data_IF_668473722500
#
_entry.id   IF_668473722500
#
_cell.length_a   1.000
_cell.length_b   1.000
_cell.length_c   1.000
_cell.angle_alpha   90.00
_cell.angle_beta   90.00
_cell.angle_gamma   90.00
#
_symmetry.space_group_name_H-M   'P 1'
#
loop_
_entity.id
_entity.type
_entity.pdbx_description
1 polymer ?
#
# COMPACT_ATOMS: atom_id res chain seq x y z
N UNK A 1 2.29 13.37 2.67
CA UNK A 1 3.11 11.64 2.69
C UNK A 1 2.24 11.67 4.52
N UNK A 2 1.20 10.47 3.86
CA UNK A 2 -0.20 10.36 5.39
C UNK A 2 0.73 8.88 5.86
N UNK A 3 1.10 8.09 4.46
CA UNK A 3 2.11 6.97 5.00
C UNK A 3 3.30 6.63 4.84
N UNK A 4 3.96 5.88 5.69
CA UNK A 4 5.09 5.59 5.82
C UNK A 4 5.97 4.52 4.36
N UNK A 5 6.96 5.26 3.69
CA UNK A 5 7.26 3.80 2.85
C UNK A 5 8.02 2.08 3.27
N UNK A 6 8.13 1.73 2.78
CA UNK A 6 7.87 0.22 3.18
C UNK A 6 6.95 -0.14 3.93
N UNK A 7 5.67 0.75 4.36
CA UNK A 7 4.83 0.06 4.77
C UNK A 7 3.68 -0.92 3.67
N UNK A 8 2.95 -1.89 4.23
CA UNK A 8 2.25 -3.07 3.61
C UNK A 8 0.33 -2.30 3.47
N UNK A 9 0.28 -2.18 2.40
CA UNK A 9 -1.16 -1.47 2.35
C UNK A 9 -1.84 -2.36 1.31
N UNK A 10 -3.43 -2.30 1.42
CA UNK A 10 -4.14 -3.17 1.11
C UNK A 10 -5.38 -1.83 -0.01
N UNK A 11 -5.43 -2.60 -0.96
CA UNK A 11 -6.74 -1.73 -1.89
C UNK A 11 -8.21 -1.52 -1.31
N UNK A 12 -8.47 -0.24 -1.17
CA UNK A 12 -9.66 -0.03 -0.64
C UNK A 12 -10.91 -0.43 -1.61
N UNK A 13 -10.81 0.00 -3.08
CA UNK A 13 -11.34 -0.10 -4.32
C UNK A 13 -10.81 -0.75 -5.36
N UNK A 14 -11.25 -1.46 -6.39
CA UNK A 14 -11.05 -2.12 -7.63
C UNK A 14 -10.07 -1.00 -8.26
N UNK A 15 -9.20 -1.77 -9.13
CA UNK A 15 -8.23 -0.54 -10.04
C UNK A 15 -8.49 -1.47 -11.18
N UNK A 16 -9.88 -1.39 -12.41
CA UNK A 16 -10.04 -2.29 -13.35
C UNK A 16 -9.05 -2.37 -14.35
N UNK A 17 -8.06 -0.72 -14.25
CA UNK A 17 -7.22 -0.44 -15.29
C UNK A 17 -6.20 -2.09 -15.85
N UNK A 18 -5.94 -2.13 -14.42
CA UNK A 18 -4.57 -3.16 -13.53
C UNK A 18 -5.12 -4.50 -13.29
N UNK A 19 -6.82 -5.15 -13.83
CA UNK A 19 -7.30 -6.17 -12.89
C UNK A 19 -7.27 -6.15 -12.02
N UNK A 20 -7.14 -5.06 -10.96
CA UNK A 20 -7.08 -5.24 -9.36
C UNK A 20 -8.30 -5.20 -8.61
N UNK A 21 -8.41 -5.96 -7.61
CA UNK A 21 -9.55 -6.16 -6.66
C UNK A 21 -9.43 -5.21 -5.87
N UNK A 22 -9.96 -5.01 -4.75
CA UNK A 22 -10.30 -4.83 -3.41
C UNK A 22 -9.50 -5.47 -2.98
N UNK A 23 -9.09 -4.99 -1.46
CA UNK A 23 -7.95 -6.24 -0.76
C UNK A 23 -7.21 -6.39 -1.36
N UNK A 24 -6.67 -6.71 -2.42
CA UNK A 24 -4.87 -6.35 -2.96
C UNK A 24 -4.32 -6.01 -2.17
N UNK A 25 -3.27 -7.00 -1.62
CA UNK A 25 -2.04 -6.10 -0.78
C UNK A 25 -1.13 -6.23 -1.84
N UNK A 26 -0.35 -4.93 -1.48
CA UNK A 26 1.23 -4.35 -1.75
C UNK A 26 2.14 -3.75 -0.63
N UNK A 27 3.16 -3.21 -1.15
CA UNK A 27 3.94 -2.32 -0.49
C UNK A 27 4.19 -1.29 -0.90
N UNK A 28 4.68 -0.02 -0.11
CA UNK A 28 5.01 1.06 -0.97
C UNK A 28 6.25 1.18 -0.69
N UNK A 29 6.56 1.41 -2.21
CA UNK A 29 8.17 2.17 -2.82
C UNK A 29 8.38 3.54 -2.98
N UNK A 30 7.49 4.27 -3.09
CA UNK A 30 7.74 5.47 -3.56
C UNK A 30 6.24 6.12 -3.03
N UNK A 31 6.75 7.83 -2.94
CA UNK A 31 5.75 8.66 -2.59
C UNK A 31 6.00 9.86 -3.68
N UNK A 32 4.82 10.69 -4.24
CA UNK A 32 4.48 11.70 -4.80
C UNK A 32 3.84 12.73 -4.53
N UNK A 33 4.33 13.94 -3.93
CA UNK A 33 3.70 14.91 -3.59
C UNK A 33 3.19 16.05 -5.09
N UNK A 34 1.63 15.77 -5.12
CA UNK A 34 1.12 16.87 -6.27
C UNK A 34 0.49 17.79 -6.00
N UNK A 35 1.42 19.28 -6.04
CA UNK A 35 1.12 20.43 -5.74
C UNK A 35 -0.63 20.69 -6.00
N UNK A 36 -1.04 20.31 -6.72
CA UNK A 36 -2.53 20.62 -6.88
C UNK A 36 -3.40 19.54 -7.55
N UNK A 37 -3.70 18.75 -6.21
CA UNK A 37 -4.11 17.39 -5.94
C UNK A 37 -3.96 16.68 -4.64
N UNK A 38 -4.50 15.08 -4.91
CA UNK A 38 -4.28 14.34 -4.18
C UNK A 38 -2.72 13.58 -4.23
N UNK A 39 -2.00 13.34 -3.31
CA UNK A 39 -1.13 12.40 -3.43
C UNK A 39 -0.86 11.37 -3.47
N UNK A 40 0.54 10.55 -4.64
CA UNK A 40 0.45 9.58 -4.82
C UNK A 40 1.43 8.34 -4.23
N UNK A 41 1.39 7.43 -4.36
CA UNK A 41 2.04 5.97 -4.07
C UNK A 41 2.23 5.52 -5.26
N UNK A 42 3.65 4.76 -5.26
CA UNK A 42 4.10 3.30 -5.89
C UNK A 42 3.49 2.17 -5.06
N UNK A 43 3.33 1.96 -5.69
CA UNK A 43 2.65 0.17 -4.81
C UNK A 43 3.12 -1.00 -5.45
N UNK A 44 4.67 -1.65 -4.81
CA UNK A 44 4.78 -3.05 -5.41
C UNK A 44 3.87 -4.30 -4.55
N UNK A 45 4.26 -5.46 -5.89
CA UNK A 45 3.58 -6.52 -5.19
C UNK A 45 2.16 -6.62 -5.39
N UNK A 46 1.26 -5.80 -6.44
CA UNK A 46 0.42 -6.34 -7.09
C UNK A 46 0.48 -6.68 -8.44
N UNK A 47 1.35 -6.23 -9.06
CA UNK A 47 2.03 -6.75 -10.51
C UNK A 47 3.13 -7.30 -10.39
N UNK A 48 3.13 -8.59 -10.83
CA UNK A 48 4.76 -9.26 -11.24
C UNK A 48 5.30 -8.47 -11.76
N UNK A 49 6.93 -8.05 -11.29
CA UNK A 49 7.67 -7.05 -11.29
C UNK A 49 7.47 -6.01 -11.89
N UNK A 50 6.74 -5.05 -11.36
CA UNK A 50 6.11 -4.02 -12.04
C UNK A 50 5.01 -3.45 -10.68
N UNK A 51 5.11 -1.77 -10.65
CA UNK A 51 4.33 -1.05 -9.73
C UNK A 51 3.45 -0.46 -9.92
N UNK A 52 2.48 -0.08 -9.26
CA UNK A 52 1.09 0.51 -9.41
C UNK A 52 1.23 1.89 -8.50
N UNK A 53 0.59 2.94 -9.66
CA UNK A 53 0.47 4.16 -9.13
C UNK A 53 -1.16 3.89 -8.20
N UNK A 54 -1.23 4.41 -7.43
CA UNK A 54 -2.54 4.57 -6.53
C UNK A 54 -2.37 6.13 -5.64
N UNK A 55 -3.65 6.41 -5.65
CA UNK A 55 -3.89 7.88 -4.65
C UNK A 55 -3.86 7.39 -3.42
N UNK A 56 -3.44 8.01 -2.55
CA UNK A 56 -3.67 8.00 -1.08
C UNK A 56 -5.48 7.68 -0.76
N UNK A 57 -6.18 8.07 -1.58
CA UNK A 57 -7.44 7.88 -1.08
C UNK A 57 -7.40 6.44 -1.38
N UNK A 58 -6.43 5.79 -2.52
CA UNK A 58 -7.23 4.31 -2.73
C UNK A 58 -7.10 3.19 -1.81
N UNK A 59 -5.71 3.59 -0.87
CA UNK A 59 -4.98 2.46 -0.60
C UNK A 59 -5.15 3.06 1.62
N UNK A 60 -5.59 1.69 2.03
CA UNK A 60 -5.02 1.84 4.05
C UNK A 60 -3.86 0.98 4.15
N UNK A 61 -3.34 1.24 5.10
CA UNK A 61 -1.99 0.80 6.00
C UNK A 61 -2.89 -0.03 7.11
N UNK A 62 -2.21 -1.47 6.38
CA UNK A 62 -2.94 -2.84 7.57
C UNK A 62 -1.06 -3.14 8.15
N UNK A 63 -1.58 -2.62 9.41
CA UNK A 63 -0.55 -2.74 10.46
C UNK A 63 -0.34 -4.35 10.60
N UNK A 64 0.62 -4.46 10.06
CA UNK A 64 0.71 -6.21 10.51
C UNK A 64 1.15 -6.24 11.65
N UNK A 65 0.39 -7.35 12.74
CA UNK A 65 0.78 -6.83 14.49
C UNK A 65 1.79 -8.01 15.03
N UNK A 66 3.31 -7.70 13.58
CA UNK A 66 4.24 -8.46 14.31
C UNK A 66 5.04 -8.59 15.29
N UNK A 67 4.51 -7.32 15.99
CA UNK A 67 5.44 -7.08 17.21
C UNK A 67 4.37 -6.69 18.60
N UNK A 68 3.71 -7.56 18.92
CA UNK A 68 2.86 -7.12 20.05
C UNK A 68 2.49 -8.63 20.50
N UNK A 69 3.44 -10.16 20.10
CA UNK A 69 3.60 -11.21 20.96
C UNK A 69 4.61 -10.80 21.21
N UNK A 70 5.38 -10.89 22.50
CA UNK A 70 6.48 -11.39 23.00
C UNK A 70 6.66 -12.91 22.75
N UNK A 71 7.09 -13.55 22.22
CA UNK A 71 7.67 -14.86 22.37
C UNK A 71 7.97 -15.50 23.18
N UNK A 72 7.39 -15.94 24.12
CA UNK A 72 7.58 -16.32 25.34
C UNK A 72 8.49 -17.96 24.90
N UNK A 73 9.66 -17.55 25.10
CA UNK A 73 11.03 -18.87 25.39
C UNK A 73 10.41 -20.17 26.62
N UNK A 74 10.04 -20.94 26.76
CA UNK A 74 9.61 -21.59 27.51
C UNK A 74 10.82 -22.65 27.63
#
# INVERSE_FOLDING_TARGET
>A
MKFPLFSQVQLIQDIPEFNLKKGSIGVIVEYYAISEGEDGYSVEGLIFQDTVEVAESQIQVIEFEFLSKPCKFI
#
